data_IF_609563794615
#
_entry.id   IF_609563794615
#
_cell.length_a   1.000
_cell.length_b   1.000
_cell.length_c   1.000
_cell.angle_alpha   90.00
_cell.angle_beta   90.00
_cell.angle_gamma   90.00
#
_symmetry.space_group_name_H-M   'P 1'
#
loop_
_entity.id
_entity.type
_entity.pdbx_description
1 polymer ?
#
# COMPACT_ATOMS: atom_id res chain seq x y z
N UNK A 1 5.19 7.85 19.57
CA UNK A 1 5.50 6.07 19.07
C UNK A 1 5.05 5.42 19.89
N UNK A 2 4.80 4.08 19.58
CA UNK A 2 4.35 2.42 20.38
C UNK A 2 5.85 2.21 20.68
N UNK A 3 6.58 1.61 21.86
CA UNK A 3 7.72 1.05 21.84
C UNK A 3 7.58 -0.13 23.25
N UNK A 4 8.37 -1.10 23.22
CA UNK A 4 8.37 -1.78 24.35
C UNK A 4 8.00 -0.98 25.76
N UNK A 5 8.33 0.05 26.29
CA UNK A 5 8.19 0.30 27.56
C UNK A 5 7.28 0.89 27.50
N UNK A 6 5.94 0.98 27.04
CA UNK A 6 4.68 1.74 26.49
C UNK A 6 3.68 0.58 26.02
N UNK A 7 3.93 -0.32 25.07
CA UNK A 7 2.76 -1.51 24.32
C UNK A 7 1.92 -1.68 25.40
N UNK A 8 2.80 -1.87 26.42
CA UNK A 8 2.08 -2.78 27.88
C UNK A 8 0.64 -1.75 28.35
N UNK A 9 0.37 -0.55 27.86
CA UNK A 9 -0.59 0.40 28.61
C UNK A 9 -1.74 0.46 27.79
N UNK A 10 -1.17 0.14 26.24
CA UNK A 10 -2.40 0.49 25.16
C UNK A 10 -3.94 -0.30 25.77
N UNK A 11 -4.97 0.44 25.72
CA UNK A 11 -6.42 -0.04 25.71
C UNK A 11 -7.01 -0.01 24.56
N UNK A 12 -6.51 0.36 23.30
CA UNK A 12 -7.21 -0.09 22.03
C UNK A 12 -7.15 -1.45 21.53
N UNK A 13 -8.29 -1.92 20.87
CA UNK A 13 -8.53 -3.05 20.36
C UNK A 13 -7.95 -3.06 18.74
N UNK A 14 -7.65 -2.08 18.31
CA UNK A 14 -7.31 -1.94 17.34
C UNK A 14 -6.06 -0.76 16.95
N UNK A 15 -4.89 -0.95 16.03
CA UNK A 15 -4.12 0.13 15.75
C UNK A 15 -4.14 0.49 14.39
N UNK A 16 -4.34 1.65 14.05
CA UNK A 16 -4.29 1.95 12.90
C UNK A 16 -3.87 3.12 12.27
N UNK A 17 -2.06 2.87 12.18
CA UNK A 17 -1.56 3.83 12.04
C UNK A 17 -1.78 5.12 11.10
N UNK A 18 -1.29 6.09 10.97
CA UNK A 18 -1.02 7.20 9.80
C UNK A 18 0.29 7.90 9.92
N UNK A 19 0.71 7.69 10.62
CA UNK A 19 2.39 8.00 11.00
C UNK A 19 3.19 6.60 10.19
N UNK A 20 4.22 7.12 9.72
CA UNK A 20 5.58 6.13 9.42
C UNK A 20 6.14 5.65 10.68
N UNK A 21 6.27 4.41 10.66
CA UNK A 21 7.55 3.79 11.89
C UNK A 21 6.60 3.87 13.12
N UNK A 22 5.56 4.11 13.34
CA UNK A 22 5.19 4.22 14.91
C UNK A 22 4.79 3.19 16.02
N UNK A 23 5.27 2.19 15.36
CA UNK A 23 5.40 0.91 16.16
C UNK A 23 6.59 0.10 16.36
N UNK A 24 7.35 0.04 17.72
CA UNK A 24 8.37 -0.80 17.02
C UNK A 24 8.44 -2.34 16.70
N UNK A 25 9.02 -3.42 16.53
CA UNK A 25 8.61 -4.27 16.39
C UNK A 25 8.41 -5.01 17.87
N UNK A 26 9.61 -5.10 18.54
CA UNK A 26 9.10 -5.66 19.80
C UNK A 26 7.42 -5.83 20.27
N UNK A 27 7.27 -3.96 19.99
CA UNK A 27 5.73 -3.18 20.52
C UNK A 27 4.63 -4.41 19.59
N UNK A 28 4.78 -4.69 18.44
CA UNK A 28 4.10 -5.40 17.66
C UNK A 28 3.83 -6.71 18.33
N UNK A 29 4.58 -7.36 18.93
CA UNK A 29 4.39 -8.75 19.29
C UNK A 29 3.81 -8.31 20.90
N UNK A 30 4.28 -7.82 21.47
CA UNK A 30 3.48 -7.49 22.88
C UNK A 30 2.15 -6.98 22.61
N UNK A 31 1.93 -6.37 21.76
CA UNK A 31 0.37 -5.66 21.13
C UNK A 31 -0.03 -7.35 21.04
N UNK A 32 -0.14 -7.90 19.64
CA UNK A 32 -0.13 -9.33 19.24
C UNK A 32 -0.40 -10.21 20.05
N UNK A 33 -0.19 -10.72 21.51
CA UNK A 33 0.06 -11.47 22.54
C UNK A 33 -1.02 -11.01 23.36
N UNK A 34 -1.34 -9.46 23.41
CA UNK A 34 -2.66 -8.59 24.13
C UNK A 34 -3.27 -9.08 23.65
N UNK A 35 -4.05 -9.50 22.19
CA UNK A 35 -5.11 -9.78 21.64
C UNK A 35 -5.37 -8.17 20.79
N UNK A 36 -4.18 -7.27 20.71
CA UNK A 36 -4.79 -5.84 20.04
C UNK A 36 -3.74 -5.79 18.57
N UNK A 37 -5.50 -5.58 17.62
CA UNK A 37 -4.83 -6.10 15.64
C UNK A 37 -3.64 -4.80 15.79
N UNK A 38 -2.76 -4.85 14.86
CA UNK A 38 -2.17 -3.69 14.55
C UNK A 38 -1.72 -3.53 13.04
N UNK A 39 -2.40 -2.56 12.45
CA UNK A 39 -2.14 -2.68 10.69
C UNK A 39 -0.68 -2.36 10.71
N UNK A 40 0.01 -2.97 9.95
CA UNK A 40 1.33 -2.56 9.30
C UNK A 40 1.45 -1.29 8.74
N UNK A 41 1.94 0.06 9.08
CA UNK A 41 2.16 1.19 8.85
C UNK A 41 2.18 1.55 7.50
N UNK A 42 3.15 0.91 6.68
CA UNK A 42 2.77 1.02 5.30
C UNK A 42 1.78 0.44 4.80
N UNK A 43 0.88 -0.33 5.13
CA UNK A 43 -0.22 -0.73 4.47
C UNK A 43 -1.37 0.82 4.49
N UNK A 44 -1.61 1.11 6.08
CA UNK A 44 -2.20 1.65 6.78
C UNK A 44 -2.31 3.41 6.25
N UNK A 45 -1.16 3.66 6.00
CA UNK A 45 -0.75 5.16 5.33
C UNK A 45 -0.84 4.95 3.70
N UNK A 46 -0.54 4.15 3.09
CA UNK A 46 -0.34 3.96 1.71
C UNK A 46 -1.07 5.29 0.99
N UNK A 47 -2.41 5.34 1.24
CA UNK A 47 -3.72 5.81 0.54
C UNK A 47 -3.43 7.03 0.15
N UNK A 48 -2.50 7.94 1.04
CA UNK A 48 -2.38 9.23 0.93
C UNK A 48 -1.23 9.29 -0.66
N UNK A 49 -0.24 8.55 -0.36
CA UNK A 49 0.81 8.53 -1.49
C UNK A 49 -0.43 8.04 -2.97
N UNK A 50 -1.10 6.90 -3.10
CA UNK A 50 -2.19 6.53 -3.85
C UNK A 50 -2.58 7.64 -4.38
N UNK A 51 -3.24 7.90 -3.62
CA UNK A 51 -4.40 8.80 -4.00
C UNK A 51 -3.35 10.37 -4.64
N UNK A 52 -2.64 10.89 -4.14
CA UNK A 52 -1.67 12.03 -4.80
C UNK A 52 -1.07 11.26 -6.63
N UNK A 53 -0.92 10.60 -6.46
CA UNK A 53 -0.49 9.29 -7.68
C UNK A 53 -1.77 9.42 -8.81
N UNK A 54 -2.78 9.13 -8.23
CA UNK A 54 -3.64 9.06 -8.88
C UNK A 54 -4.79 10.90 -9.45
N UNK A 55 -4.21 11.57 -8.62
CA UNK A 55 -4.88 12.94 -8.34
C UNK A 55 -4.04 13.80 -9.51
N UNK A 56 -2.91 13.49 -10.04
CA UNK A 56 -1.39 14.05 -10.63
C UNK A 56 -2.38 13.68 -12.18
N UNK A 57 -2.63 12.18 -12.09
CA UNK A 57 -2.92 11.34 -13.44
C UNK A 57 -4.49 12.27 -13.64
N UNK A 58 -5.33 13.18 -13.06
CA UNK A 58 -6.66 13.38 -12.94
C UNK A 58 -7.48 12.78 -12.85
N UNK A 59 -7.76 12.33 -11.82
CA UNK A 59 -8.43 10.99 -11.29
C UNK A 59 -9.18 12.30 -10.00
N UNK A 60 -10.49 11.95 -10.37
CA UNK A 60 -11.60 12.57 -9.09
C UNK A 60 -11.63 12.08 -8.13
N UNK A 61 -11.43 13.25 -7.33
CA UNK A 61 -11.29 12.66 -5.17
C UNK A 61 -12.48 11.01 -5.04
N UNK A 62 -13.76 11.35 -5.46
CA UNK A 62 -14.65 10.53 -5.49
C UNK A 62 -14.17 8.77 -5.68
N UNK A 63 -13.95 9.12 -7.15
CA UNK A 63 -13.48 8.03 -8.23
C UNK A 63 -11.77 7.31 -7.12
N UNK A 64 -10.94 8.43 -6.48
CA UNK A 64 -9.64 7.67 -5.64
C UNK A 64 -10.27 7.35 -4.63
N UNK A 65 -11.02 7.74 -3.76
CA UNK A 65 -11.92 7.27 -1.90
C UNK A 65 -12.35 5.66 -2.62
N UNK A 66 -13.19 5.51 -3.67
CA UNK A 66 -13.64 4.44 -3.89
C UNK A 66 -12.28 3.04 -4.37
N UNK A 67 -11.93 3.74 -5.18
CA UNK A 67 -10.17 2.77 -5.44
C UNK A 67 -9.54 2.37 -3.88
N UNK A 68 -9.38 3.30 -3.03
CA UNK A 68 -8.55 2.86 -2.21
C UNK A 68 -9.60 2.32 -1.33
N UNK A 69 -10.80 2.44 -0.81
CA UNK A 69 -11.79 1.49 -0.54
C UNK A 69 -11.97 -0.18 -0.72
N UNK A 70 -12.02 -0.03 -1.72
CA UNK A 70 -12.34 -1.35 -2.58
C UNK A 70 -10.51 -2.09 -2.78
N UNK A 71 -9.54 -1.48 -3.00
CA UNK A 71 -8.76 -2.25 -3.62
C UNK A 71 -7.57 -2.25 -1.77
N UNK A 72 -7.71 -1.10 -0.96
CA UNK A 72 -6.36 -0.81 -0.01
C UNK A 72 -7.11 -1.83 0.98
N UNK A 73 -8.62 -1.34 1.18
CA UNK A 73 -9.25 -2.00 1.79
C UNK A 73 -9.54 -4.17 2.20
N UNK A 74 -9.58 -4.02 0.86
CA UNK A 74 -9.60 -5.96 0.58
C UNK A 74 -8.47 -6.49 1.47
N UNK A 75 -7.09 -5.61 0.55
CA UNK A 75 -5.93 -6.34 1.14
C UNK A 75 -5.65 -5.95 2.54
N UNK A 76 -5.89 -5.19 3.18
CA UNK A 76 -5.50 -5.12 4.54
C UNK A 76 -6.53 -6.27 5.04
N UNK A 77 -7.68 -6.65 4.51
CA UNK A 77 -8.97 -7.21 5.11
C UNK A 77 -8.00 -8.95 5.05
N UNK A 78 -8.13 -9.36 4.09
CA UNK A 78 -6.69 -10.26 3.55
C UNK A 78 -5.54 -10.31 4.50
N UNK A 79 -4.70 -9.66 4.30
CA UNK A 79 -3.59 -9.42 5.38
C UNK A 79 -4.37 -9.83 7.02
N UNK A 80 -4.89 -9.49 7.66
CA UNK A 80 -5.72 -9.55 8.62
C UNK A 80 -5.77 -10.72 8.93
N UNK A 81 -6.62 -11.77 8.15
CA UNK A 81 -7.41 -12.65 7.58
C UNK A 81 -6.08 -14.02 7.72
N UNK A 82 -5.29 -13.43 6.99
CA UNK A 82 -4.10 -14.60 6.56
C UNK A 82 -2.80 -14.54 8.42
N UNK A 83 -3.08 -13.44 9.02
CA UNK A 83 -2.27 -13.01 10.53
C UNK A 83 -2.98 -13.91 11.26
N UNK A 84 -4.76 -13.65 11.27
CA UNK A 84 -5.25 -14.93 12.13
C UNK A 84 -5.00 -16.19 12.23
N UNK A 85 -4.93 -16.28 10.98
CA UNK A 85 -4.89 -17.83 10.62
C UNK A 85 -3.81 -18.77 11.40
N UNK A 86 -2.53 -17.90 10.98
CA UNK A 86 -1.23 -17.84 11.00
C UNK A 86 -1.03 -17.80 13.16
N UNK A 87 -1.13 -17.42 13.23
CA UNK A 87 -0.82 -17.13 14.72
C UNK A 87 -0.18 -15.68 14.50
N UNK A 88 0.82 -15.26 14.17
CA UNK A 88 1.60 -14.32 14.21
C UNK A 88 0.93 -12.55 13.71
N UNK A 89 1.54 -11.67 14.27
CA UNK A 89 1.48 -10.01 14.14
C UNK A 89 1.23 -10.12 12.28
N UNK A 90 0.21 -8.95 11.89
CA UNK A 90 0.50 -9.01 10.22
C UNK A 90 1.77 -7.75 10.02
N UNK A 91 2.28 -7.68 10.72
CA UNK A 91 3.31 -7.03 10.21
C UNK A 91 4.76 -8.18 9.86
N UNK A 92 4.55 -9.35 10.20
CA UNK A 92 5.36 -10.95 9.52
C UNK A 92 5.02 -11.11 8.67
N UNK A 93 3.84 -11.38 7.92
CA UNK A 93 3.38 -11.17 7.04
C UNK A 93 3.26 -10.22 6.14
N UNK A 94 3.78 -8.88 5.99
CA UNK A 94 3.42 -7.62 5.36
C UNK A 94 5.04 -7.17 5.16
N UNK A 95 5.67 -7.55 5.66
CA UNK A 95 7.14 -7.29 5.44
C UNK A 95 7.84 -8.18 4.71
N UNK A 96 7.76 -9.46 4.52
CA UNK A 96 8.88 -10.26 3.36
C UNK A 96 7.76 -9.93 2.21
N UNK A 97 6.35 -9.85 2.15
CA UNK A 97 5.61 -9.83 0.85
C UNK A 97 6.11 -8.26 0.33
N UNK A 98 6.29 -7.52 0.89
CA UNK A 98 6.28 -5.82 0.76
C UNK A 98 7.94 -6.15 -0.24
N UNK A 99 8.90 -6.49 0.60
CA UNK A 99 10.29 -6.68 0.30
C UNK A 99 10.17 -7.23 -0.80
N UNK A 100 9.83 -8.63 -0.81
CA UNK A 100 10.04 -9.20 -2.64
C UNK A 100 9.64 -8.16 -3.70
N UNK A 101 8.32 -7.60 -3.51
CA UNK A 101 7.70 -6.90 -4.34
C UNK A 101 8.42 -5.93 -4.75
N UNK A 102 9.28 -4.94 -4.05
CA UNK A 102 9.96 -4.11 -3.74
C UNK A 102 11.11 -3.97 -4.55
N UNK A 103 11.65 -5.51 -4.50
CA UNK A 103 12.85 -5.46 -5.11
C UNK A 103 12.57 -6.28 -6.75
N UNK A 104 11.46 -6.67 -6.85
CA UNK A 104 10.88 -7.13 -7.98
C UNK A 104 10.70 -5.39 -8.72
N UNK A 105 9.96 -4.75 -8.40
CA UNK A 105 10.07 -3.10 -9.09
C UNK A 105 11.39 -2.65 -8.99
N UNK A 106 12.13 -2.31 -8.23
CA UNK A 106 13.53 -1.85 -8.23
C UNK A 106 14.21 -2.77 -9.57
N UNK A 107 13.92 -4.26 -9.61
CA UNK A 107 14.85 -4.56 -10.58
C UNK A 107 14.44 -4.20 -12.30
N UNK A 108 12.58 -4.25 -12.32
CA UNK A 108 12.33 -3.70 -13.11
C UNK A 108 12.38 -1.92 -13.86
N UNK A 109 12.45 -1.28 -13.38
CA UNK A 109 12.96 0.38 -12.85
C UNK A 109 14.80 0.33 -13.50
N UNK A 110 15.37 -0.60 -12.70
CA UNK A 110 16.85 -0.56 -13.46
C UNK A 110 16.74 -0.83 -14.73
N UNK A 111 16.07 -2.06 -15.33
CA UNK A 111 16.63 -2.17 -16.95
C UNK A 111 14.75 -2.07 -17.46
N UNK A 112 14.70 -0.90 -17.47
CA UNK A 112 13.12 -0.40 -18.55
C UNK A 112 13.45 -1.24 -20.04
N UNK A 113 12.08 -1.74 -19.92
CA UNK A 113 11.89 -2.48 -21.54
C UNK A 113 11.48 -1.66 -22.21
N UNK A 114 11.06 -1.91 -23.19
CA UNK A 114 10.39 -0.67 -24.03
C UNK A 114 9.42 -0.02 -23.92
N UNK A 115 8.43 -0.83 -23.37
CA UNK A 115 7.04 -0.69 -23.19
C UNK A 115 6.81 0.74 -21.45
N UNK A 116 7.98 0.31 -20.39
CA UNK A 116 8.58 1.01 -19.39
C UNK A 116 9.48 2.48 -20.36
N UNK A 117 9.88 2.34 -21.08
CA UNK A 117 10.42 3.96 -22.13
C UNK A 117 9.10 4.49 -22.42
N UNK A 118 8.37 3.86 -23.63
CA UNK A 118 7.74 4.35 -24.16
C UNK A 118 6.20 5.35 -22.81
N UNK A 119 5.80 4.51 -21.69
CA UNK A 119 5.15 5.15 -20.65
C UNK A 119 6.18 6.40 -20.37
N UNK A 120 7.47 6.64 -20.03
CA UNK A 120 8.37 7.18 -19.59
C UNK A 120 7.81 8.65 -20.16
N UNK A 121 8.29 8.60 -21.41
CA UNK A 121 7.80 9.28 -22.64
C UNK A 121 6.46 9.89 -22.43
N UNK A 122 5.42 8.99 -22.79
CA UNK A 122 3.70 9.97 -22.71
C UNK A 122 3.72 10.61 -21.30
N UNK A 123 4.47 9.90 -20.01
CA UNK A 123 4.41 10.84 -18.50
C UNK A 123 5.18 12.45 -19.18
N UNK A 124 5.88 12.14 -19.31
CA UNK A 124 6.95 13.46 -20.26
C UNK A 124 6.07 14.34 -20.97
N UNK A 125 5.65 14.06 -21.91
CA UNK A 125 4.60 14.65 -22.55
C UNK A 125 3.39 14.82 -21.99
N UNK A 126 2.76 14.43 -21.09
CA UNK A 126 1.54 14.73 -20.15
C UNK A 126 2.38 15.43 -19.16
N UNK A 127 3.12 15.84 -18.52
CA UNK A 127 3.81 16.88 -17.80
C UNK A 127 4.13 18.57 -18.74
N UNK A 128 4.13 18.34 -19.99
CA UNK A 128 4.10 18.98 -20.48
C UNK A 128 2.78 19.48 -21.29
N UNK A 129 1.74 19.15 -20.59
CA UNK A 129 0.53 19.68 -21.31
C UNK A 129 0.41 19.25 -22.65
N UNK A 130 1.03 18.07 -23.25
CA UNK A 130 0.63 17.81 -24.13
C UNK A 130 -0.76 16.33 -24.40
N UNK A 131 -0.74 15.98 -23.41
CA UNK A 131 -2.10 14.95 -23.25
C UNK A 131 -2.78 15.75 -22.50
N UNK A 132 -4.16 16.20 -22.57
CA UNK A 132 -5.46 16.65 -21.78
C UNK A 132 -5.56 15.51 -20.56
N UNK A 133 -5.27 16.21 -19.31
CA UNK A 133 -5.85 15.37 -18.23
C UNK A 133 -7.40 14.75 -18.36
N UNK A 134 -8.33 15.15 -18.81
CA UNK A 134 -9.19 14.43 -18.87
C UNK A 134 -9.56 12.60 -19.33
N UNK A 135 -8.00 12.38 -20.26
CA UNK A 135 -7.29 11.45 -21.16
C UNK A 135 -7.25 10.27 -19.68
N UNK A 136 -6.00 10.97 -19.40
CA UNK A 136 -5.43 10.17 -18.44
C UNK A 136 -6.33 9.89 -16.87
N UNK A 137 -7.47 10.82 -16.80
CA UNK A 137 -8.50 11.06 -15.63
C UNK A 137 -9.77 9.52 -15.79
N UNK A 138 -9.39 9.12 -17.78
CA UNK A 138 -10.31 8.17 -17.24
C UNK A 138 -9.03 6.78 -17.71
N UNK A 139 -8.46 7.07 -18.18
CA UNK A 139 -7.08 5.71 -18.25
C UNK A 139 -6.32 5.23 -17.10
N UNK A 140 -6.05 6.12 -15.92
CA UNK A 140 -5.52 5.66 -14.94
C UNK A 140 -6.13 4.59 -13.81
N UNK A 141 -7.48 4.77 -13.91
CA UNK A 141 -8.04 3.88 -12.62
C UNK A 141 -7.58 2.47 -13.05
N UNK A 142 -7.72 1.99 -14.49
CA UNK A 142 -7.36 0.95 -15.28
C UNK A 142 -5.79 0.90 -15.05
N UNK A 143 -5.08 1.50 -15.08
CA UNK A 143 -3.96 1.31 -14.93
C UNK A 143 -3.10 0.91 -13.54
N UNK A 144 -3.69 1.32 -12.62
CA UNK A 144 -3.54 1.42 -11.08
C UNK A 144 -3.95 -0.11 -10.90
N UNK A 145 -5.49 -0.15 -11.16
CA UNK A 145 -6.31 -1.49 -11.30
C UNK A 145 -5.23 -2.81 -11.63
N UNK A 146 -4.69 -2.58 -12.66
CA UNK A 146 -3.66 -3.69 -13.43
C UNK A 146 -2.54 -3.58 -12.04
N UNK A 147 -1.56 -2.73 -12.22
CA UNK A 147 -0.86 -3.14 -11.47
C UNK A 147 -1.08 -3.28 -9.91
N UNK A 148 -2.03 -3.15 -9.33
CA UNK A 148 -2.72 -3.65 -8.25
C UNK A 148 -2.73 -5.61 -7.92
N UNK A 149 -3.93 -5.50 -9.35
CA UNK A 149 -3.54 -7.17 -9.38
C UNK A 149 -2.44 -7.56 -9.37
N UNK A 150 -1.66 -7.40 -10.26
CA UNK A 150 -0.56 -8.14 -10.50
C UNK A 150 0.63 -8.21 -9.61
N UNK A 151 -0.15 -7.81 -8.21
CA UNK A 151 0.93 -8.00 -7.11
C UNK A 151 -0.26 -9.28 -5.65
N UNK A 152 -1.09 -10.36 -6.28
CA UNK A 152 -2.35 -10.80 -6.02
C UNK A 152 -1.33 -12.59 -5.33
N UNK A 153 -0.16 -12.13 -5.06
CA UNK A 153 0.88 -13.72 -4.65
C UNK A 153 0.61 -13.69 -2.85
N UNK A 154 -0.41 -13.25 -2.09
CA UNK A 154 -0.77 -13.35 -0.32
C UNK A 154 -1.20 -14.45 -0.74
N UNK A 155 -1.88 -14.81 -1.33
CA UNK A 155 -2.95 -16.41 -1.21
C UNK A 155 -2.09 -17.99 -1.70
N UNK A 156 -0.79 -17.99 -1.84
CA UNK A 156 0.37 -19.37 -2.15
C UNK A 156 1.20 -19.19 -1.34
#
# INVERSE_FOLDING_TARGET
>A
SIHSGNAGRISARIICPGANNPVSLEAEQILFGRGILSVPYFAANCGGTLGGSMEFASVSGKKIEEFIDVHIGNRIAGLLDSAAMKGVPPVEIAVPFTLKRFEEVRRRASHPNFKSRLFGWGLDLYRHGYIPGALTGVLAPAYFKKTFHSGNDMER
#
